data_IF_874218452112
#
_entry.id   IF_874218452112
#
_cell.length_a   1.000
_cell.length_b   1.000
_cell.length_c   1.000
_cell.angle_alpha   90.00
_cell.angle_beta   90.00
_cell.angle_gamma   90.00
#
_symmetry.space_group_name_H-M   'P 1'
#
loop_
_entity.id
_entity.type
_entity.pdbx_description
1 polymer ?
#
# COMPACT_ATOMS: atom_id res chain seq x y z
N UNK A 1 13.88 -22.59 25.70
CA UNK A 1 14.13 -21.44 25.24
C UNK A 1 13.30 -20.98 24.23
N UNK A 2 12.70 -19.97 24.27
CA UNK A 2 11.68 -19.38 23.06
C UNK A 2 12.51 -18.76 21.89
N UNK A 3 11.82 -19.22 20.88
CA UNK A 3 12.21 -19.35 19.52
C UNK A 3 10.89 -18.42 18.61
N UNK A 4 11.65 -17.09 17.71
CA UNK A 4 11.06 -16.26 16.85
C UNK A 4 9.96 -17.61 16.12
N UNK A 5 10.67 -18.60 15.29
CA UNK A 5 9.88 -19.48 14.18
C UNK A 5 8.81 -19.73 15.03
N UNK A 6 9.00 -20.48 16.60
CA UNK A 6 7.57 -20.70 17.25
C UNK A 6 6.76 -19.50 17.06
N UNK A 7 6.41 -18.41 17.54
CA UNK A 7 5.95 -17.58 17.58
C UNK A 7 5.02 -17.09 16.25
N UNK A 8 6.09 -17.16 15.02
CA UNK A 8 5.62 -17.27 13.64
C UNK A 8 4.14 -18.43 13.30
N UNK A 9 4.69 -19.63 13.91
CA UNK A 9 3.89 -20.64 13.97
C UNK A 9 2.79 -20.45 14.88
N UNK A 10 2.76 -20.16 15.97
CA UNK A 10 1.81 -19.78 16.77
C UNK A 10 0.65 -18.89 15.78
N UNK A 11 1.09 -17.58 15.88
CA UNK A 11 -0.07 -16.70 14.97
C UNK A 11 -0.26 -17.44 13.55
N UNK A 12 0.68 -18.31 12.71
CA UNK A 12 0.08 -18.62 11.74
C UNK A 12 -1.50 -19.58 12.04
N UNK A 13 -1.13 -20.70 13.29
CA UNK A 13 -2.33 -21.56 13.85
C UNK A 13 -3.62 -20.80 13.81
N UNK A 14 -3.27 -19.19 14.88
CA UNK A 14 -4.55 -18.54 15.20
C UNK A 14 -5.19 -18.23 13.94
N UNK A 15 -4.53 -17.77 13.24
CA UNK A 15 -5.10 -17.30 11.61
C UNK A 15 -5.93 -18.00 10.86
N UNK A 16 -5.20 -19.16 10.71
CA UNK A 16 -5.66 -19.96 9.74
C UNK A 16 -7.12 -21.44 10.36
N UNK A 17 -6.88 -21.23 12.28
CA UNK A 17 -7.54 -21.96 12.74
C UNK A 17 -7.61 -22.96 12.87
N UNK A 18 -6.65 -24.19 12.11
CA UNK A 18 -6.07 -25.20 11.81
C UNK A 18 -4.85 -25.38 11.57
N UNK A 19 -4.28 -26.56 12.06
CA UNK A 19 -2.60 -26.86 11.93
C UNK A 19 -2.43 -26.91 10.62
N UNK A 20 -2.84 -27.60 9.78
CA UNK A 20 -3.04 -28.22 8.63
C UNK A 20 -2.69 -27.21 6.96
N UNK A 21 -3.61 -26.26 7.95
CA UNK A 21 -3.95 -24.63 6.86
C UNK A 21 -2.62 -24.26 7.13
N UNK A 22 -2.10 -24.00 8.78
CA UNK A 22 -0.94 -23.13 9.36
C UNK A 22 0.16 -23.42 8.23
N UNK A 23 -0.18 -25.23 8.56
CA UNK A 23 1.58 -25.96 8.03
C UNK A 23 1.85 -25.88 6.00
N UNK A 24 0.74 -25.83 5.68
CA UNK A 24 0.66 -25.69 4.09
C UNK A 24 1.25 -23.97 3.98
N UNK A 25 0.55 -22.86 4.65
CA UNK A 25 1.07 -21.02 4.42
C UNK A 25 2.47 -21.41 4.97
N UNK A 26 3.18 -21.83 5.92
CA UNK A 26 4.24 -22.40 6.68
C UNK A 26 5.28 -22.84 5.49
N UNK A 27 4.98 -23.79 4.58
CA UNK A 27 5.79 -24.98 4.01
C UNK A 27 6.42 -26.08 4.39
N UNK A 28 6.13 -26.12 5.83
CA UNK A 28 6.33 -27.07 6.80
C UNK A 28 5.28 -28.27 6.61
N UNK A 29 5.81 -29.52 7.68
CA UNK A 29 4.93 -30.29 7.89
C UNK A 29 4.16 -30.25 8.87
N UNK A 30 3.03 -30.53 8.50
CA UNK A 30 1.85 -31.09 9.97
C UNK A 30 2.49 -31.26 11.43
N UNK A 31 3.33 -32.43 11.17
CA UNK A 31 4.05 -33.40 12.62
C UNK A 31 5.41 -32.37 13.13
N UNK A 32 5.66 -31.41 12.09
CA UNK A 32 6.67 -30.53 12.24
C UNK A 32 6.56 -29.35 13.06
N UNK A 33 5.16 -28.60 12.66
CA UNK A 33 4.32 -27.73 13.29
C UNK A 33 4.03 -28.51 14.76
N UNK A 34 2.93 -29.16 14.97
CA UNK A 34 2.71 -29.60 16.43
C UNK A 34 3.84 -30.22 16.53
N UNK A 35 5.37 -30.48 16.71
CA UNK A 35 6.76 -30.56 17.28
C UNK A 35 6.93 -28.93 17.88
N UNK A 36 6.65 -28.04 17.12
CA UNK A 36 7.11 -26.67 17.22
C UNK A 36 6.46 -26.01 18.19
N UNK A 37 5.16 -26.93 18.31
CA UNK A 37 4.00 -26.09 19.17
C UNK A 37 3.96 -26.55 20.77
N UNK A 38 4.71 -27.76 20.60
CA UNK A 38 4.43 -28.86 21.64
C UNK A 38 6.10 -28.15 22.44
N UNK A 39 7.35 -27.84 22.06
CA UNK A 39 8.32 -27.10 22.11
C UNK A 39 8.11 -25.83 22.79
N UNK A 40 7.02 -25.06 22.41
CA UNK A 40 7.07 -23.53 22.80
C UNK A 40 5.65 -23.19 23.85
N UNK A 41 4.82 -24.69 24.10
CA UNK A 41 4.43 -25.02 25.36
C UNK A 41 5.31 -25.53 26.64
N UNK A 42 6.31 -26.29 26.30
CA UNK A 42 6.97 -26.76 27.24
C UNK A 42 8.04 -25.70 27.45
N UNK A 43 8.45 -25.08 26.78
CA UNK A 43 9.33 -23.83 27.13
C UNK A 43 8.72 -22.36 28.21
N UNK A 44 7.17 -22.33 27.92
CA UNK A 44 6.53 -21.61 28.60
C UNK A 44 5.90 -22.12 29.91
N UNK A 45 6.33 -23.78 30.18
CA UNK A 45 5.64 -24.67 31.54
C UNK A 45 3.86 -24.20 30.84
N UNK A 46 3.36 -23.99 30.47
CA UNK A 46 1.96 -23.66 30.20
C UNK A 46 1.30 -24.35 28.90
N UNK A 47 0.01 -25.15 28.98
CA UNK A 47 -0.59 -24.98 27.59
C UNK A 47 -1.10 -24.10 27.16
N UNK A 48 -1.38 -23.72 25.74
CA UNK A 48 -1.71 -23.03 24.49
C UNK A 48 -3.08 -23.78 24.10
N UNK A 49 -3.55 -24.57 23.45
CA UNK A 49 -4.55 -25.31 23.18
C UNK A 49 -5.26 -26.41 24.07
N UNK A 50 -6.67 -26.29 23.97
CA UNK A 50 -7.31 -27.03 24.56
C UNK A 50 -7.38 -27.95 23.61
N UNK A 51 -7.28 -29.61 23.76
CA UNK A 51 -7.29 -30.71 22.78
C UNK A 51 -8.42 -31.34 22.97
N UNK A 52 -9.64 -30.80 21.98
CA UNK A 52 -10.81 -31.82 21.77
C UNK A 52 -10.75 -32.70 20.67
N UNK A 53 -11.42 -33.98 20.94
CA UNK A 53 -11.54 -35.13 19.85
C UNK A 53 -11.58 -33.93 18.17
N UNK A 54 -10.52 -34.26 17.54
CA UNK A 54 -10.43 -33.72 16.06
C UNK A 54 -10.75 -32.38 15.81
N UNK A 55 -9.91 -31.48 16.82
CA UNK A 55 -9.97 -29.92 17.26
C UNK A 55 -9.28 -29.26 18.06
N UNK A 56 -8.20 -28.82 17.35
CA UNK A 56 -7.38 -27.63 18.17
C UNK A 56 -7.73 -26.40 18.34
N UNK A 57 -8.00 -25.30 19.80
CA UNK A 57 -8.71 -24.42 19.95
C UNK A 57 -7.90 -23.52 20.56
N UNK A 58 -6.98 -22.71 21.00
CA UNK A 58 -6.54 -21.70 21.43
C UNK A 58 -7.44 -21.09 23.31
N UNK A 59 -7.01 -22.10 24.05
CA UNK A 59 -7.23 -21.25 25.37
C UNK A 59 -7.24 -20.12 25.73
N UNK A 60 -7.59 -19.45 26.85
CA UNK A 60 -7.24 -18.04 27.06
C UNK A 60 -5.64 -17.84 27.33
N UNK A 61 -4.57 -18.77 27.55
CA UNK A 61 -3.20 -18.15 27.81
C UNK A 61 -2.56 -18.71 26.05
N UNK A 62 -3.13 -19.46 25.16
CA UNK A 62 -3.08 -19.38 23.70
C UNK A 62 -3.31 -18.08 23.17
N UNK A 63 -4.68 -17.45 23.27
CA UNK A 63 -4.84 -16.27 22.87
C UNK A 63 -3.92 -15.08 23.20
N UNK A 64 -3.77 -14.88 24.74
CA UNK A 64 -2.71 -14.33 25.34
C UNK A 64 -1.36 -13.92 24.69
N UNK A 65 -1.00 -15.61 24.53
CA UNK A 65 0.45 -15.90 23.65
C UNK A 65 0.08 -15.21 22.56
N UNK A 66 -0.66 -15.14 22.10
CA UNK A 66 -0.71 -14.81 20.09
C UNK A 66 -0.28 -13.65 20.67
N UNK A 67 -1.08 -12.75 21.59
CA UNK A 67 -0.90 -10.77 20.95
C UNK A 67 0.23 -10.58 21.52
N UNK A 68 1.05 -11.22 22.36
CA UNK A 68 2.45 -10.97 22.97
C UNK A 68 2.99 -11.69 21.50
N UNK A 69 2.98 -12.79 20.83
CA UNK A 69 3.98 -13.16 20.00
C UNK A 69 3.73 -12.06 18.34
N UNK A 70 2.49 -11.69 18.36
CA UNK A 70 2.26 -10.78 17.12
C UNK A 70 3.35 -8.85 17.70
N UNK A 71 3.30 -8.69 18.89
CA UNK A 71 4.08 -7.45 19.32
C UNK A 71 5.10 -7.71 19.28
N UNK A 72 6.27 -8.55 19.71
CA UNK A 72 7.35 -9.25 19.60
C UNK A 72 8.09 -9.27 17.94
N UNK A 73 6.95 -10.23 17.08
CA UNK A 73 7.27 -10.15 15.72
C UNK A 73 7.20 -8.81 14.93
N UNK A 74 6.64 -7.82 15.31
CA UNK A 74 6.18 -6.61 14.91
C UNK A 74 7.44 -5.98 15.41
N UNK A 75 8.00 -5.96 16.41
CA UNK A 75 9.45 -5.39 17.19
C UNK A 75 10.83 -5.70 16.57
N UNK A 76 10.73 -6.80 16.00
CA UNK A 76 11.53 -7.81 15.27
C UNK A 76 11.75 -6.91 14.19
N UNK A 77 10.50 -6.84 13.34
CA UNK A 77 10.66 -6.48 11.72
C UNK A 77 11.19 -4.93 12.00
N UNK A 78 10.68 -4.02 13.35
CA UNK A 78 10.95 -2.63 13.49
C UNK A 78 12.56 -2.25 13.52
N UNK A 79 13.17 -3.40 13.97
CA UNK A 79 14.47 -3.31 14.37
C UNK A 79 15.64 -3.68 13.23
N UNK A 80 15.04 -4.39 12.25
CA UNK A 80 15.45 -4.79 10.94
C UNK A 80 15.12 -3.89 10.02
N UNK A 81 14.17 -3.07 10.43
CA UNK A 81 14.25 -2.01 9.49
C UNK A 81 14.93 -0.64 10.05
N UNK A 82 15.13 -0.38 11.07
CA UNK A 82 15.67 0.85 11.33
C UNK A 82 17.37 0.36 11.33
N UNK A 83 17.89 -0.72 11.73
CA UNK A 83 19.48 -1.19 11.62
C UNK A 83 19.55 -1.10 10.30
N UNK A 84 18.60 -1.61 9.03
CA UNK A 84 18.75 -1.88 7.40
C UNK A 84 18.81 -0.24 7.34
N UNK A 85 17.90 0.93 7.52
CA UNK A 85 17.83 2.07 7.46
C UNK A 85 19.74 2.75 7.79
N UNK A 86 20.26 2.44 8.57
CA UNK A 86 21.32 2.74 8.74
C UNK A 86 22.56 2.73 8.42
N UNK A 87 22.46 0.89 7.98
CA UNK A 87 23.70 0.55 6.89
C UNK A 87 23.49 0.84 5.43
N UNK A 88 22.27 1.19 5.14
CA UNK A 88 22.05 1.73 3.27
C UNK A 88 21.82 2.84 3.59
N UNK A 89 22.22 3.71 2.28
CA UNK A 89 21.81 5.00 1.66
C UNK A 89 20.56 4.82 1.36
N UNK A 90 19.36 4.59 1.96
CA UNK A 90 17.82 3.97 1.70
C UNK A 90 17.26 5.54 1.88
N UNK A 91 16.77 5.72 0.57
CA UNK A 91 15.48 6.84 0.57
C UNK A 91 14.09 6.19 0.03
N UNK A 92 13.60 6.19 1.46
CA UNK A 92 11.71 5.90 1.64
C UNK A 92 10.76 7.38 1.06
N UNK A 93 10.33 7.44 -0.07
CA UNK A 93 9.13 8.32 -0.16
C UNK A 93 7.82 7.55 -0.68
N UNK A 94 6.96 8.28 -0.20
CA UNK A 94 5.60 8.46 -0.48
C UNK A 94 5.01 9.47 -1.29
N UNK A 95 3.93 9.49 -2.35
CA UNK A 95 3.14 10.63 -2.75
C UNK A 95 1.71 10.33 -2.99
N UNK A 96 1.18 11.60 -2.97
CA UNK A 96 -0.28 11.37 -3.28
C UNK A 96 -0.67 11.69 -4.63
N UNK A 97 0.23 11.84 -5.58
CA UNK A 97 -0.01 11.82 -6.96
C UNK A 97 1.23 11.02 -7.74
N UNK A 98 0.96 10.67 -9.06
CA UNK A 98 1.99 9.58 -9.79
C UNK A 98 3.11 10.51 -10.29
N UNK A 99 2.65 12.03 -11.27
CA UNK A 99 4.00 12.73 -11.49
C UNK A 99 4.88 13.11 -11.03
N UNK A 100 4.35 13.84 -9.54
CA UNK A 100 5.48 13.87 -8.67
C UNK A 100 6.40 12.58 -8.11
N UNK A 101 5.63 11.32 -8.17
CA UNK A 101 6.74 10.32 -8.02
C UNK A 101 7.19 9.98 -9.01
N UNK A 102 7.38 9.83 -10.22
CA UNK A 102 8.26 9.89 -10.99
C UNK A 102 9.03 10.44 -11.17
N UNK A 103 9.08 12.07 -11.07
CA UNK A 103 9.83 13.30 -11.19
C UNK A 103 10.98 13.02 -10.02
N UNK A 104 10.71 12.51 -8.51
CA UNK A 104 11.65 12.27 -7.79
C UNK A 104 12.26 10.87 -7.47
N UNK A 105 12.10 10.03 -8.45
CA UNK A 105 12.63 8.61 -8.81
C UNK A 105 13.61 9.39 -9.67
N UNK A 106 13.43 9.51 -10.69
CA UNK A 106 13.78 10.10 -11.68
C UNK A 106 15.17 10.68 -11.38
N UNK A 107 15.12 11.71 -10.40
CA UNK A 107 15.74 12.84 -10.08
C UNK A 107 16.80 11.82 -8.77
N UNK A 108 16.05 11.28 -8.12
CA UNK A 108 17.07 10.41 -7.07
C UNK A 108 18.17 9.32 -7.85
N UNK A 109 17.25 8.76 -8.89
CA UNK A 109 18.11 7.51 -9.71
C UNK A 109 19.75 8.18 -10.13
N UNK A 110 19.46 9.13 -11.01
CA UNK A 110 20.72 9.97 -11.64
C UNK A 110 21.41 10.77 -10.47
N UNK A 111 20.94 10.90 -9.39
CA UNK A 111 21.91 11.65 -8.35
C UNK A 111 22.74 11.21 -6.93
N UNK A 112 22.31 9.60 -6.95
CA UNK A 112 22.70 9.24 -5.76
C UNK A 112 22.71 7.89 -6.13
N UNK A 113 23.73 7.18 -5.02
CA UNK A 113 23.77 5.52 -5.23
C UNK A 113 23.01 4.47 -4.13
N UNK A 114 22.05 5.47 -3.81
CA UNK A 114 20.81 5.23 -2.65
C UNK A 114 19.84 3.93 -3.18
N UNK A 115 19.59 3.01 -2.52
CA UNK A 115 18.44 2.43 -2.77
C UNK A 115 17.33 3.17 -2.46
N UNK A 116 16.11 3.76 -3.85
CA UNK A 116 15.14 4.36 -3.32
C UNK A 116 13.90 3.74 -2.98
N UNK A 117 12.99 3.37 -2.50
CA UNK A 117 11.50 2.91 -2.52
C UNK A 117 10.84 4.00 -2.67
N UNK A 118 9.45 3.61 -3.80
CA UNK A 118 8.89 4.34 -3.70
C UNK A 118 7.83 4.18 -3.68
N UNK A 119 6.13 5.08 -3.21
CA UNK A 119 5.01 4.24 -2.74
C UNK A 119 4.09 5.38 -3.27
N UNK A 120 3.02 5.37 -3.93
CA UNK A 120 1.55 5.58 -4.22
C UNK A 120 0.59 5.52 -3.55
N UNK A 121 0.32 6.57 -2.68
CA UNK A 121 -0.66 6.57 -1.64
C UNK A 121 -1.59 7.58 -2.33
N UNK A 122 -3.08 7.51 -2.01
CA UNK A 122 -4.27 8.12 -2.48
C UNK A 122 -4.65 8.62 -0.80
N UNK A 123 -4.62 8.29 0.26
CA UNK A 123 -5.05 9.18 1.16
C UNK A 123 -3.59 9.77 2.15
N UNK A 124 -3.69 11.01 1.97
CA UNK A 124 -2.30 11.94 2.70
C UNK A 124 -2.63 11.72 4.11
N UNK A 125 -3.22 11.35 4.80
CA UNK A 125 -3.35 11.17 6.36
C UNK A 125 -2.41 9.80 6.37
N UNK A 126 -2.01 8.83 5.87
CA UNK A 126 -1.49 7.67 5.43
C UNK A 126 -0.01 7.95 5.30
N UNK A 127 0.08 8.83 4.29
CA UNK A 127 1.36 9.32 4.05
C UNK A 127 1.82 10.40 5.39
N UNK A 128 0.94 11.10 6.22
CA UNK A 128 1.94 11.90 7.12
C UNK A 128 1.88 11.26 8.24
N UNK A 129 1.20 10.33 8.55
CA UNK A 129 1.42 8.85 9.54
C UNK A 129 2.64 8.30 9.36
N UNK A 130 2.77 7.93 7.92
CA UNK A 130 3.91 7.37 7.89
C UNK A 130 5.19 8.02 7.71
N UNK A 131 5.28 9.38 7.82
CA UNK A 131 6.41 10.15 7.40
C UNK A 131 6.61 10.31 9.25
N UNK A 132 5.79 10.35 10.04
CA UNK A 132 5.66 10.02 11.75
C UNK A 132 6.10 9.00 12.02
N UNK A 133 5.67 8.26 11.45
CA UNK A 133 6.82 6.88 11.99
C UNK A 133 7.93 6.30 11.52
N UNK A 134 8.28 7.25 10.51
CA UNK A 134 9.79 7.10 9.74
C UNK A 134 9.97 6.03 8.51
N UNK A 135 8.49 5.56 8.48
CA UNK A 135 8.66 4.80 6.88
C UNK A 135 8.69 5.49 6.28
N UNK A 136 8.58 6.89 6.14
CA UNK A 136 9.13 7.53 4.75
C UNK A 136 10.02 8.62 5.28
N UNK A 137 11.34 8.75 4.32
CA UNK A 137 12.42 9.90 4.66
C UNK A 137 11.62 11.36 4.52
N UNK A 138 10.78 11.25 3.00
CA UNK A 138 9.98 12.19 2.51
C UNK A 138 8.67 11.82 2.29
N UNK A 139 7.58 12.98 1.69
CA UNK A 139 6.49 12.63 1.41
C UNK A 139 5.85 13.82 0.23
N UNK A 140 5.01 13.74 -0.56
CA UNK A 140 5.09 14.46 -1.55
C UNK A 140 3.25 14.67 -1.46
N UNK A 141 2.85 15.74 -0.96
CA UNK A 141 1.52 16.05 -1.23
C UNK A 141 1.19 17.34 -1.70
N UNK A 142 -0.21 17.32 -1.78
CA UNK A 142 -0.98 18.13 -3.15
C UNK A 142 -1.34 19.92 -1.88
N UNK A 143 -1.05 19.96 -0.90
CA UNK A 143 -1.08 21.25 -0.12
C UNK A 143 0.78 21.06 0.95
N UNK A 144 1.02 21.90 1.54
CA UNK A 144 2.22 21.77 2.20
C UNK A 144 1.27 21.81 3.72
N UNK A 145 2.23 21.07 4.81
CA UNK A 145 2.22 20.68 5.57
C UNK A 145 2.31 22.39 6.63
N UNK A 146 1.25 22.62 7.72
CA UNK A 146 1.51 23.81 8.27
C UNK A 146 2.31 23.68 9.86
N UNK A 147 2.64 22.60 10.10
CA UNK A 147 3.51 22.27 11.25
C UNK A 147 5.09 22.21 10.95
N UNK A 148 5.33 23.67 11.74
CA UNK A 148 6.99 23.88 11.87
C UNK A 148 7.71 22.27 12.77
N UNK A 149 7.38 21.56 12.35
CA UNK A 149 8.13 20.10 12.69
C UNK A 149 8.93 19.84 11.29
N UNK A 150 7.65 19.90 10.25
CA UNK A 150 8.23 20.18 8.77
C UNK A 150 9.01 21.08 7.81
N UNK A 151 9.60 20.36 6.78
CA UNK A 151 9.61 21.65 6.41
C UNK A 151 9.30 21.23 4.63
N UNK A 152 8.60 22.45 4.58
CA UNK A 152 7.20 22.49 3.40
C UNK A 152 7.57 23.09 2.03
N UNK A 153 8.41 22.67 1.19
CA UNK A 153 8.75 23.20 -0.35
C UNK A 153 7.77 22.49 -1.28
N UNK A 154 7.69 23.98 -1.92
CA UNK A 154 6.74 23.52 -3.77
C UNK A 154 7.79 22.52 -4.68
N UNK A 155 7.36 21.74 -5.53
CA UNK A 155 8.24 20.66 -6.03
C UNK A 155 8.24 21.23 -7.62
N UNK A 156 6.27 20.47 -7.61
CA UNK A 156 6.08 20.52 -9.12
C UNK A 156 4.48 20.66 -9.35
N UNK A 157 4.45 21.28 -10.26
CA UNK A 157 2.77 22.06 -10.73
C UNK A 157 2.11 20.75 -11.72
N UNK A 158 1.16 19.64 -10.91
CA UNK A 158 0.67 18.40 -11.12
C UNK A 158 -0.70 19.11 -12.49
N UNK A 159 -0.99 18.54 -13.75
CA UNK A 159 -2.25 18.94 -14.19
C UNK A 159 -2.34 17.57 -14.92
N UNK A 160 -3.75 17.63 -14.70
CA UNK A 160 -4.84 16.59 -14.94
C UNK A 160 -5.49 16.78 -16.23
N UNK A 161 -4.97 16.10 -17.82
CA UNK A 161 -5.84 16.43 -19.26
C UNK A 161 -6.79 15.58 -19.53
N UNK A 162 -7.94 16.40 -20.12
CA UNK A 162 -8.89 15.57 -20.44
C UNK A 162 -8.44 15.28 -22.32
N UNK A 163 -8.46 13.61 -22.13
CA UNK A 163 -8.38 13.36 -24.14
C UNK A 163 -9.84 13.08 -24.15
N UNK A 164 -10.32 13.75 -25.12
CA UNK A 164 -11.67 13.79 -26.00
C UNK A 164 -11.38 13.12 -27.08
N UNK A 165 -11.98 11.81 -27.58
CA UNK A 165 -12.08 11.68 -28.78
C UNK A 165 -12.56 11.93 -30.00
N UNK A 166 -12.23 12.07 -31.20
CA UNK A 166 -12.64 12.92 -32.14
C UNK A 166 -14.41 12.35 -32.74
N UNK A 167 -15.02 11.38 -32.34
CA UNK A 167 -16.23 11.17 -32.37
C UNK A 167 -16.75 11.72 -31.33
N UNK A 168 -15.98 12.35 -29.88
CA UNK A 168 -17.11 12.27 -29.02
C UNK A 168 -18.41 13.87 -29.26
N UNK A 169 -18.86 13.98 -28.78
CA UNK A 169 -19.78 15.53 -28.96
C UNK A 169 -18.78 16.48 -27.94
N UNK A 170 -18.05 16.07 -27.29
CA UNK A 170 -17.05 17.49 -26.29
C UNK A 170 -15.97 17.55 -27.38
N UNK A 171 -15.76 16.94 -28.16
CA UNK A 171 -14.51 17.26 -29.11
C UNK A 171 -14.47 18.69 -30.10
N UNK A 172 -15.03 19.10 -29.91
CA UNK A 172 -15.05 21.02 -31.04
C UNK A 172 -14.75 21.69 -29.97
N UNK A 173 -14.92 21.57 -28.79
CA UNK A 173 -14.67 22.74 -27.62
C UNK A 173 -13.59 22.43 -27.59
N UNK A 174 -13.08 23.69 -27.42
CA UNK A 174 -12.09 24.17 -26.68
C UNK A 174 -11.28 24.47 -25.08
N UNK A 175 -12.54 24.19 -24.77
CA UNK A 175 -12.30 24.32 -23.44
C UNK A 175 -13.57 23.54 -22.90
N UNK A 176 -13.36 22.63 -21.73
CA UNK A 176 -14.40 21.33 -21.29
C UNK A 176 -14.35 21.43 -19.94
N UNK A 177 -15.28 22.03 -19.09
CA UNK A 177 -15.45 22.33 -18.13
C UNK A 177 -15.52 20.77 -17.20
N UNK A 178 -15.25 20.50 -15.65
CA UNK A 178 -16.25 19.15 -15.04
C UNK A 178 -17.56 19.27 -15.36
N UNK A 179 -18.23 20.52 -14.95
CA UNK A 179 -19.76 20.12 -15.48
C UNK A 179 -20.09 19.47 -17.04
N UNK A 180 -19.81 19.83 -17.81
CA UNK A 180 -19.65 19.58 -19.33
C UNK A 180 -19.18 17.83 -18.95
N UNK A 181 -18.61 17.58 -18.22
CA UNK A 181 -18.44 15.72 -18.09
C UNK A 181 -19.22 15.23 -17.11
N UNK A 182 -20.13 16.10 -15.94
CA UNK A 182 -20.84 15.49 -15.30
C UNK A 182 -22.37 14.98 -15.82
N UNK A 183 -22.27 13.37 -15.71
CA UNK A 183 -23.18 12.13 -16.35
C UNK A 183 -22.78 11.83 -17.37
N UNK A 184 -21.47 11.62 -17.80
CA UNK A 184 -20.75 11.13 -18.90
C UNK A 184 -19.64 9.98 -18.55
N UNK A 185 -19.66 9.09 -19.37
CA UNK A 185 -18.46 8.10 -18.65
C UNK A 185 -17.25 8.22 -19.35
N UNK A 186 -16.56 7.80 -18.11
CA UNK A 186 -15.05 8.49 -18.56
C UNK A 186 -14.01 7.63 -17.83
N UNK A 187 -13.42 7.37 -18.93
CA UNK A 187 -12.14 6.51 -18.50
C UNK A 187 -11.65 6.81 -17.25
N UNK A 188 -10.92 6.02 -16.84
CA UNK A 188 -9.23 6.72 -15.19
C UNK A 188 -8.88 5.52 -15.13
N UNK A 189 -7.29 5.54 -15.03
CA UNK A 189 -6.71 4.68 -14.89
C UNK A 189 -7.01 4.81 -12.84
N UNK A 190 -6.58 3.78 -12.46
CA UNK A 190 -6.82 3.29 -10.99
C UNK A 190 -6.12 4.03 -10.09
N UNK A 191 -4.84 4.24 -10.56
CA UNK A 191 -3.20 4.61 -10.03
C UNK A 191 -2.82 5.94 -10.11
N UNK A 192 -4.32 7.13 -10.57
CA UNK A 192 -4.06 8.22 -10.35
C UNK A 192 -3.77 9.60 -8.77
N UNK A 193 -3.36 8.96 -8.12
CA UNK A 193 -3.87 9.08 -6.68
C UNK A 193 -4.86 10.17 -6.18
N UNK A 194 -4.43 10.96 -5.81
CA UNK A 194 -5.60 12.41 -5.08
C UNK A 194 -6.75 12.42 -6.59
N UNK A 195 -5.91 12.39 -7.40
CA UNK A 195 -6.99 13.11 -8.57
C UNK A 195 -8.62 12.19 -8.63
N UNK A 196 -8.51 10.77 -8.09
CA UNK A 196 -9.45 9.79 -7.66
C UNK A 196 -10.47 10.77 -6.83
N UNK A 197 -10.15 11.13 -6.20
CA UNK A 197 -10.91 12.09 -4.99
C UNK A 197 -11.47 13.29 -5.79
N UNK A 198 -10.68 14.09 -6.32
CA UNK A 198 -10.95 14.90 -7.33
C UNK A 198 -12.29 14.78 -8.30
N UNK A 199 -11.91 14.16 -9.37
CA UNK A 199 -12.83 13.32 -10.03
C UNK A 199 -14.32 12.85 -9.66
N UNK A 200 -14.34 12.21 -8.37
CA UNK A 200 -14.91 11.43 -7.93
C UNK A 200 -16.32 12.84 -7.47
N UNK A 201 -15.28 14.13 -6.86
CA UNK A 201 -16.06 15.21 -6.33
C UNK A 201 -16.67 16.28 -7.04
N UNK A 202 -16.12 16.34 -8.49
CA UNK A 202 -16.36 17.05 -9.75
C UNK A 202 -17.10 16.45 -10.58
N UNK A 203 -17.58 15.15 -10.68
CA UNK A 203 -18.64 14.70 -11.49
C UNK A 203 -19.01 13.69 -11.13
N UNK A 204 -19.80 13.95 -9.78
CA UNK A 204 -20.15 12.60 -9.24
C UNK A 204 -21.32 11.54 -9.94
N UNK A 205 -22.29 12.34 -10.52
CA UNK A 205 -23.02 11.79 -11.58
C UNK A 205 -22.64 10.88 -12.78
N UNK A 206 -21.12 10.88 -13.23
CA UNK A 206 -20.53 10.63 -14.11
C UNK A 206 -20.24 9.33 -14.07
N UNK A 207 -20.14 8.09 -14.85
CA UNK A 207 -20.03 6.80 -14.99
C UNK A 207 -18.41 6.56 -14.88
N UNK A 208 -17.48 6.73 -13.84
CA UNK A 208 -16.14 6.27 -13.75
C UNK A 208 -15.68 5.05 -13.73
N UNK A 209 -15.54 4.58 -15.60
CA UNK A 209 -14.72 3.48 -15.79
C UNK A 209 -13.33 3.33 -14.97
N UNK A 210 -12.78 2.22 -14.23
CA UNK A 210 -11.74 2.74 -13.36
C UNK A 210 -11.00 0.95 -14.53
N UNK A 211 -9.68 1.20 -14.53
CA UNK A 211 -8.71 0.48 -15.30
C UNK A 211 -7.33 0.23 -14.35
N UNK A 212 -6.96 -0.86 -13.73
CA UNK A 212 -5.64 -0.72 -13.06
C UNK A 212 -4.63 -0.70 -13.90
N UNK A 213 -4.77 -1.87 -15.38
CA UNK A 213 -3.29 -2.08 -15.80
C UNK A 213 -3.41 -1.04 -16.98
N UNK A 214 -1.86 -0.21 -17.04
CA UNK A 214 -1.42 0.87 -18.12
C UNK A 214 -2.29 0.27 -19.72
N UNK A 215 -1.62 -1.08 -19.56
CA UNK A 215 -1.56 -1.12 -21.46
C UNK A 215 -2.97 -1.29 -21.46
N UNK A 216 -3.55 -1.99 -21.05
CA UNK A 216 -5.01 -2.56 -21.22
C UNK A 216 -5.50 -0.43 -21.73
N UNK A 217 -5.43 -0.09 -20.40
CA UNK A 217 -5.96 1.70 -20.35
C UNK A 217 -5.84 2.23 -21.77
N UNK A 218 -4.21 1.76 -22.49
CA UNK A 218 -3.98 2.54 -23.31
C UNK A 218 -4.75 1.78 -24.68
N UNK A 219 -5.13 0.72 -24.88
CA UNK A 219 -5.72 0.00 -25.67
C UNK A 219 -7.02 0.51 -25.69
N UNK A 220 -7.93 0.54 -24.72
CA UNK A 220 -9.05 0.88 -24.53
C UNK A 220 -9.37 2.53 -24.62
N UNK A 221 -8.14 3.28 -24.91
CA UNK A 221 -8.50 4.74 -25.25
C UNK A 221 -8.14 4.83 -26.52
N UNK A 222 -7.45 4.08 -27.49
CA UNK A 222 -7.59 3.93 -28.65
C UNK A 222 -8.35 3.58 -29.54
N UNK A 223 -9.76 2.08 -29.07
CA UNK A 223 -10.85 1.75 -29.53
C UNK A 223 -11.88 2.38 -28.91
N UNK A 224 -12.04 3.08 -27.96
CA UNK A 224 -13.42 3.54 -27.45
C UNK A 224 -13.60 5.01 -27.94
N UNK A 225 -15.17 5.42 -27.72
CA UNK A 225 -14.86 6.77 -27.60
C UNK A 225 -15.33 7.85 -26.43
N UNK A 226 -15.01 6.98 -25.51
CA UNK A 226 -14.80 7.45 -24.38
C UNK A 226 -13.81 8.66 -23.80
N UNK A 227 -14.39 9.67 -23.04
CA UNK A 227 -13.09 10.52 -22.34
C UNK A 227 -12.75 10.48 -21.49
N UNK A 228 -11.21 10.11 -21.81
CA UNK A 228 -9.91 9.85 -20.57
C UNK A 228 -9.44 10.84 -20.06
N UNK A 229 -8.52 10.60 -18.74
CA UNK A 229 -8.10 11.27 -18.13
C UNK A 229 -6.27 11.32 -18.51
N UNK A 230 -5.94 12.27 -18.68
CA UNK A 230 -4.04 11.35 -19.07
C UNK A 230 -3.69 12.91 -17.53
N UNK A 231 -2.40 12.53 -16.99
CA UNK A 231 -1.11 13.14 -16.84
C UNK A 231 0.01 13.64 -17.28
N UNK A 232 0.30 14.79 -16.88
CA UNK A 232 1.48 15.26 -18.11
C UNK A 232 2.51 13.93 -17.53
N UNK A 233 3.81 13.93 -18.57
CA UNK A 233 4.77 13.12 -18.46
C UNK A 233 5.72 14.27 -18.07
N UNK A 234 6.47 13.73 -16.84
CA UNK A 234 6.94 15.16 -15.93
C UNK A 234 8.13 15.22 -16.33
N UNK A 235 8.70 14.31 -17.76
CA UNK A 235 9.76 14.18 -18.24
C UNK A 235 10.08 14.46 -20.36
#
# INVERSE_FOLDING_TARGET
>A
MIEFNQLEHLVSIAKNKTISKAAEELLISQPGLTRSMQRLEDDLGLSLFDRKKNKIELNENGKLAVEFAQKLLAKREEMIKELTKLSQNHISFGSCAPAPLWGVEYALLNNTESQIESTLVQDEKTLIEGLEKGDYSLIVLHHPLQDKKYISQEFLNESLYLSVPPAHPLAPFKEISFSDLNGQSVLLLTRIGFWNKVCQRMIPESHLLFQDDPSVFNELTKMSALPNFKMEDPI
#
